data_IF_242086620502
#
_entry.id   IF_242086620502
#
_cell.length_a   1.000
_cell.length_b   1.000
_cell.length_c   1.000
_cell.angle_alpha   90.00
_cell.angle_beta   90.00
_cell.angle_gamma   90.00
#
_symmetry.space_group_name_H-M   'P 1'
#
loop_
_entity.id
_entity.type
_entity.pdbx_description
1 polymer ?
#
# COMPACT_ATOMS: atom_id res chain seq x y z
N UNK A 1 -12.40 6.26 5.30
CA UNK A 1 -11.52 6.97 4.38
C UNK A 1 -10.84 7.69 4.75
N UNK A 2 -9.44 7.56 4.51
CA UNK A 2 -8.13 8.64 4.49
C UNK A 2 -8.34 9.91 4.12
N UNK A 3 -8.22 11.07 4.94
CA UNK A 3 -8.31 12.30 4.38
C UNK A 3 -7.17 12.99 4.28
N UNK A 4 -6.42 13.30 2.50
CA UNK A 4 -5.33 13.72 2.55
C UNK A 4 -5.55 14.91 2.41
N UNK A 5 -4.85 16.00 3.65
CA UNK A 5 -4.49 17.18 3.11
C UNK A 5 -3.10 18.09 2.23
N UNK A 6 -4.05 18.36 1.15
CA UNK A 6 -2.43 18.91 0.10
C UNK A 6 -2.64 20.22 0.34
N UNK A 7 -1.46 21.01 0.46
CA UNK A 7 -1.64 22.72 0.53
C UNK A 7 -1.83 22.91 -1.02
N UNK A 8 -2.65 23.78 -0.96
CA UNK A 8 -3.29 24.69 -2.27
C UNK A 8 -2.08 25.25 -3.33
N UNK A 9 -0.58 25.02 -2.72
CA UNK A 9 0.41 25.44 -3.82
C UNK A 9 0.96 24.95 -4.54
N UNK A 10 0.70 24.05 -4.32
CA UNK A 10 0.75 22.19 -5.28
C UNK A 10 0.00 22.27 -6.43
N UNK A 11 -1.67 22.48 -6.04
CA UNK A 11 -2.52 22.86 -6.88
C UNK A 11 -2.30 23.30 -8.35
N UNK A 12 -2.20 22.68 -9.26
CA UNK A 12 -1.89 22.92 -10.97
C UNK A 12 -3.44 23.02 -11.44
N UNK A 13 -3.78 21.76 -11.50
CA UNK A 13 -5.44 21.71 -11.66
C UNK A 13 -6.49 21.26 -10.83
N UNK A 14 -7.67 21.38 -11.40
CA UNK A 14 -8.68 20.08 -10.66
C UNK A 14 -9.90 20.59 -11.41
N UNK A 15 -10.33 19.41 -11.41
CA UNK A 15 -11.48 18.88 -12.25
C UNK A 15 -12.41 17.70 -11.43
N UNK A 16 -13.55 18.03 -12.24
CA UNK A 16 -14.68 16.46 -11.28
C UNK A 16 -13.66 15.44 -11.02
N UNK A 17 -12.70 14.90 -11.98
CA UNK A 17 -12.28 13.65 -12.18
C UNK A 17 -11.29 13.37 -11.80
N UNK A 18 -10.09 14.36 -11.51
CA UNK A 18 -8.79 14.19 -11.44
C UNK A 18 -8.08 15.83 -11.07
N UNK A 19 -7.27 15.24 -10.20
CA UNK A 19 -6.70 16.87 -9.53
C UNK A 19 -4.54 16.75 -10.03
N UNK A 20 -4.60 17.52 -10.54
CA UNK A 20 -3.10 17.58 -11.20
C UNK A 20 -2.11 18.84 -9.62
N UNK A 21 -1.68 17.96 -9.71
CA UNK A 21 -0.51 18.61 -8.52
C UNK A 21 0.94 18.40 -8.75
N UNK A 22 1.29 19.62 -8.82
CA UNK A 22 3.31 19.85 -8.89
C UNK A 22 3.87 19.90 -7.69
N UNK A 23 3.99 18.51 -7.56
CA UNK A 23 4.44 17.98 -6.01
C UNK A 23 6.34 18.39 -5.85
N UNK A 24 7.09 19.07 -5.49
CA UNK A 24 8.08 18.50 -5.00
C UNK A 24 8.75 17.39 -4.87
N UNK A 25 10.23 17.26 -5.72
CA UNK A 25 10.53 15.92 -5.71
C UNK A 25 11.12 14.86 -4.33
N UNK A 26 11.22 15.62 -3.29
CA UNK A 26 11.40 15.53 -1.67
C UNK A 26 9.89 14.80 -1.48
N UNK A 27 8.95 15.55 -1.90
CA UNK A 27 7.69 14.91 -1.20
C UNK A 27 7.35 13.66 -1.49
N UNK A 28 7.26 13.60 -2.62
CA UNK A 28 7.66 12.21 -3.66
C UNK A 28 8.48 11.12 -3.45
N UNK A 29 9.35 11.41 -3.18
CA UNK A 29 10.21 10.45 -2.88
C UNK A 29 9.84 10.19 -0.92
N UNK A 30 9.62 10.90 -0.41
CA UNK A 30 9.26 10.65 0.83
C UNK A 30 7.74 9.79 0.79
N UNK A 31 7.16 10.02 -0.05
CA UNK A 31 5.71 9.06 0.13
C UNK A 31 6.23 7.65 -0.64
N UNK A 32 6.69 7.59 -1.93
CA UNK A 32 7.13 6.43 -2.46
C UNK A 32 7.97 5.36 -1.27
N UNK A 33 8.89 5.61 -0.28
CA UNK A 33 9.29 4.95 0.58
C UNK A 33 7.97 4.46 1.51
N UNK A 34 7.34 5.73 1.95
CA UNK A 34 5.58 5.05 2.74
C UNK A 34 5.31 4.05 2.07
N UNK A 35 4.72 4.14 0.92
CA UNK A 35 4.27 3.52 0.06
C UNK A 35 5.02 1.63 0.02
N UNK A 36 6.19 1.49 -0.07
CA UNK A 36 7.14 0.86 0.15
C UNK A 36 7.33 0.29 0.94
N UNK A 37 7.46 0.58 2.36
CA UNK A 37 6.98 -0.51 3.21
C UNK A 37 5.64 -0.54 3.55
N UNK A 38 4.46 -0.05 3.04
CA UNK A 38 3.85 -0.57 3.11
C UNK A 38 3.16 -1.75 2.19
N UNK A 39 3.90 -2.09 0.86
CA UNK A 39 3.86 -3.02 0.17
C UNK A 39 5.04 -4.06 0.75
N UNK A 40 5.47 -3.92 1.06
CA UNK A 40 6.61 -4.64 2.11
C UNK A 40 6.07 -5.27 3.24
N UNK A 41 5.08 -4.82 3.73
CA UNK A 41 4.56 -5.39 4.77
C UNK A 41 3.48 -6.26 4.66
N UNK A 42 2.61 -6.27 3.46
CA UNK A 42 1.59 -6.56 2.51
C UNK A 42 2.29 -8.17 2.41
N UNK A 43 3.67 -8.30 1.38
CA UNK A 43 3.98 -9.08 1.11
C UNK A 43 4.66 -10.40 2.36
N UNK A 44 5.09 -9.57 3.18
CA UNK A 44 5.22 -10.32 4.58
C UNK A 44 4.21 -11.26 5.22
N UNK A 45 3.23 -10.61 5.28
CA UNK A 45 1.32 -11.06 5.67
C UNK A 45 1.15 -12.09 4.55
N UNK A 46 1.28 -11.92 3.36
CA UNK A 46 0.84 -12.88 1.81
C UNK A 46 1.92 -13.97 2.47
N UNK A 47 2.84 -14.05 2.53
CA UNK A 47 3.55 -15.31 2.59
C UNK A 47 3.49 -15.96 3.98
N UNK A 48 2.80 -15.55 5.18
CA UNK A 48 2.64 -15.49 6.51
C UNK A 48 0.96 -16.65 6.60
N UNK A 49 0.02 -15.59 5.69
CA UNK A 49 -0.85 -16.57 5.62
C UNK A 49 -0.68 -17.93 4.44
N UNK A 50 -0.02 -18.08 3.53
CA UNK A 50 0.07 -19.08 2.91
C UNK A 50 0.61 -20.04 3.35
N UNK A 51 1.70 -19.58 3.87
CA UNK A 51 2.40 -20.61 5.32
C UNK A 51 1.43 -21.52 5.94
N UNK A 52 0.84 -20.88 6.68
CA UNK A 52 -0.16 -20.98 7.33
C UNK A 52 -1.52 -22.24 6.91
N UNK A 53 -1.57 -21.40 6.07
CA UNK A 53 -2.84 -22.58 4.91
C UNK A 53 -2.06 -23.61 4.40
N UNK A 54 -1.14 -24.12 4.16
CA UNK A 54 -0.20 -25.16 3.90
C UNK A 54 0.05 -25.85 4.73
N UNK A 55 -0.21 -25.02 6.06
CA UNK A 55 0.12 -26.28 7.45
C UNK A 55 -1.05 -26.34 7.62
N UNK A 56 -2.42 -26.08 7.70
CA UNK A 56 -3.47 -26.06 7.87
C UNK A 56 -3.85 -27.52 7.20
N UNK A 57 -3.82 -27.41 5.83
CA UNK A 57 -4.06 -28.94 4.85
C UNK A 57 -3.00 -29.99 5.06
N UNK A 58 -1.77 -29.69 5.49
CA UNK A 58 -1.21 -30.80 5.40
C UNK A 58 -1.36 -31.47 7.34
N UNK A 59 -1.68 -30.81 7.83
CA UNK A 59 -2.29 -30.91 9.51
C UNK A 59 -3.71 -32.35 9.05
N UNK A 60 -4.61 -31.56 8.17
CA UNK A 60 -6.24 -31.91 7.30
C UNK A 60 -5.30 -33.31 7.08
N UNK A 61 -4.77 -33.67 6.12
CA UNK A 61 -4.28 -34.58 5.55
C UNK A 61 -3.72 -35.76 6.30
N UNK A 62 -3.38 -35.69 7.64
CA UNK A 62 -2.59 -36.73 8.56
C UNK A 62 -3.82 -37.37 9.20
N UNK A 63 -5.52 -36.65 9.01
CA UNK A 63 -6.15 -36.80 9.70
C UNK A 63 -7.17 -37.99 9.04
N UNK A 64 -7.01 -37.85 7.69
CA UNK A 64 -7.73 -38.89 6.41
C UNK A 64 -6.39 -39.93 6.41
#
# INVERSE_FOLDING_TARGET
MPLVNISKRYLVSEDEDSITLDLPESVLASWQKDYGKVAKAKGILQNQKEAMLAHLDAVRGEWE
#
